data_IF_827833496173
#
_entry.id   IF_827833496173
#
_cell.length_a   1.000
_cell.length_b   1.000
_cell.length_c   1.000
_cell.angle_alpha   90.00
_cell.angle_beta   90.00
_cell.angle_gamma   90.00
#
_symmetry.space_group_name_H-M   'P 1'
#
loop_
_entity.id
_entity.type
_entity.pdbx_description
1 polymer ?
#
# COMPACT_ATOMS: atom_id res chain seq x y z
N UNK A 1 11.72 -19.12 -0.76
CA UNK A 1 13.44 -19.23 -0.52
C UNK A 1 12.98 -17.75 0.58
N UNK A 2 14.25 -17.92 1.66
CA UNK A 2 14.16 -16.81 2.54
C UNK A 2 14.14 -15.26 1.86
N UNK A 3 13.49 -14.54 2.27
CA UNK A 3 13.27 -13.08 1.81
C UNK A 3 11.98 -13.36 0.60
N UNK A 4 11.41 -14.40 0.29
CA UNK A 4 10.19 -14.50 -0.52
C UNK A 4 9.01 -14.17 0.21
N UNK A 5 8.36 -13.11 -0.56
CA UNK A 5 6.80 -12.75 -0.02
C UNK A 5 5.90 -13.06 -0.81
N UNK A 6 4.42 -13.55 0.10
CA UNK A 6 3.12 -13.93 -0.84
C UNK A 6 2.25 -12.57 -0.32
N UNK A 7 1.66 -11.81 -1.11
CA UNK A 7 0.64 -11.10 -0.80
C UNK A 7 -0.92 -11.61 -0.82
N UNK A 8 -1.65 -11.68 0.40
CA UNK A 8 -2.58 -12.65 0.73
C UNK A 8 -3.68 -11.83 -0.21
N UNK A 9 -3.83 -10.91 -0.97
CA UNK A 9 -4.99 -10.70 -1.64
C UNK A 9 -5.66 -9.22 -0.66
N UNK A 10 -6.62 -8.80 -1.25
CA UNK A 10 -7.17 -7.66 -0.88
C UNK A 10 -9.10 -7.97 -1.08
N UNK A 11 -9.59 -7.09 0.07
CA UNK A 11 -10.96 -7.74 -0.49
C UNK A 11 -11.92 -6.46 -1.36
N UNK A 12 -12.61 -6.64 -1.55
CA UNK A 12 -13.20 -5.18 -2.17
C UNK A 12 -14.24 -4.47 -1.18
N UNK A 13 -14.83 -3.20 -1.30
CA UNK A 13 -14.22 -2.60 -2.45
C UNK A 13 -12.99 -1.97 -2.34
N UNK A 14 -12.39 -1.54 -3.51
CA UNK A 14 -11.01 -0.35 -3.67
C UNK A 14 -11.68 0.92 -4.17
N UNK A 15 -10.69 1.86 -3.87
CA UNK A 15 -11.11 3.35 -4.25
C UNK A 15 -9.69 3.97 -5.34
N UNK A 16 -9.99 4.74 -5.68
CA UNK A 16 -8.86 5.76 -6.93
C UNK A 16 -8.11 6.46 -6.05
N UNK A 17 -6.63 5.88 -6.20
CA UNK A 17 -5.98 6.79 -5.37
C UNK A 17 -5.45 8.11 -6.45
N UNK A 18 -4.54 8.91 -5.76
CA UNK A 18 -4.11 10.11 -6.60
C UNK A 18 -2.66 10.99 -6.28
N UNK A 19 -2.18 11.33 -7.10
CA UNK A 19 -0.76 12.19 -7.58
C UNK A 19 -1.55 13.27 -5.93
N UNK A 20 -0.31 13.09 -4.96
CA UNK A 20 -0.78 14.23 -3.78
C UNK A 20 -0.93 13.21 -2.40
N UNK A 21 -2.23 12.17 -2.75
CA UNK A 21 -2.46 11.30 -1.69
C UNK A 21 -0.99 11.19 -0.92
N UNK A 22 -1.49 10.49 0.23
CA UNK A 22 -0.94 9.87 1.46
C UNK A 22 -1.67 8.60 1.66
N UNK A 23 -1.65 7.51 1.19
CA UNK A 23 -1.76 6.69 1.62
C UNK A 23 -1.19 5.56 2.57
N UNK A 24 -1.96 5.75 3.77
CA UNK A 24 -1.65 4.56 5.56
C UNK A 24 -2.14 2.74 4.74
N UNK A 25 -1.65 2.14 5.66
CA UNK A 25 -2.26 0.56 5.75
C UNK A 25 -1.37 0.12 6.98
N UNK A 26 -2.45 -0.10 8.14
CA UNK A 26 -2.06 -0.87 9.34
C UNK A 26 -2.34 -2.39 9.11
N UNK A 27 -1.42 -2.96 9.86
CA UNK A 27 -1.85 -4.39 10.38
C UNK A 27 -1.01 -4.55 12.05
N UNK A 28 -2.75 -4.88 12.54
CA UNK A 28 -2.16 -4.80 13.38
C UNK A 28 -1.04 -5.74 13.91
N UNK A 29 0.19 -5.43 15.56
CA UNK A 29 0.62 -5.89 15.70
C UNK A 29 2.51 -6.04 14.80
N UNK A 30 1.79 -5.60 13.33
CA UNK A 30 3.32 -5.41 12.36
C UNK A 30 3.50 -4.13 12.53
N UNK A 31 2.84 -2.89 12.37
CA UNK A 31 2.82 -1.96 12.34
C UNK A 31 2.09 -0.83 11.12
N UNK A 32 2.23 0.28 10.98
CA UNK A 32 1.93 1.14 10.03
C UNK A 32 2.58 1.45 9.07
N UNK A 33 2.39 1.21 7.30
CA UNK A 33 3.39 1.44 6.22
C UNK A 33 2.58 2.83 5.61
N UNK A 34 3.41 3.74 5.50
CA UNK A 34 2.78 5.16 5.23
C UNK A 34 3.94 5.40 3.65
N UNK A 35 2.98 5.98 2.61
CA UNK A 35 3.37 6.26 1.39
C UNK A 35 2.76 7.49 0.63
N UNK A 36 3.58 8.56 0.20
CA UNK A 36 3.04 9.32 -0.72
C UNK A 36 3.10 9.02 -1.62
N UNK A 37 1.74 9.37 -2.52
CA UNK A 37 1.59 9.30 -4.11
C UNK A 37 2.02 10.83 -4.48
N UNK A 38 3.23 9.72 -5.42
CA UNK A 38 3.60 11.23 -6.08
C UNK A 38 2.98 10.59 -8.06
N UNK A 39 3.37 11.73 -9.01
CA UNK A 39 2.61 11.24 -10.30
C UNK A 39 3.91 10.83 -11.07
N UNK A 40 3.51 9.73 -11.57
CA UNK A 40 5.05 8.94 -12.04
C UNK A 40 5.70 10.26 -13.19
N UNK A 41 7.00 9.92 -13.23
CA UNK A 41 8.04 10.69 -14.10
C UNK A 41 8.31 10.31 -15.53
N UNK A 42 6.87 10.15 -16.35
CA UNK A 42 7.63 9.54 -17.68
C UNK A 42 8.04 8.46 -17.80
#
# INVERSE_FOLDING_TARGET
RPGDLIYAGTQPPVDVIKPGDTVEVEVEGVGVLKNQVVADKD
#
